data_IF_613726702603
#
_entry.id   IF_613726702603
#
_cell.length_a   1.000
_cell.length_b   1.000
_cell.length_c   1.000
_cell.angle_alpha   90.00
_cell.angle_beta   90.00
_cell.angle_gamma   90.00
#
_symmetry.space_group_name_H-M   'P 1'
#
loop_
_entity.id
_entity.type
_entity.pdbx_description
1 polymer ?
#
# COMPACT_ATOMS: atom_id res chain seq x y z
N UNK A 1 -22.77 -11.89 21.13
CA UNK A 1 -22.03 -10.40 21.81
C UNK A 1 -21.63 -10.00 23.49
N UNK A 2 -23.15 -10.02 23.63
CA UNK A 2 -23.09 -9.70 25.21
C UNK A 2 -22.24 -10.84 26.20
N UNK A 3 -21.81 -11.83 25.88
CA UNK A 3 -21.12 -12.95 26.50
C UNK A 3 -19.14 -12.54 26.52
N UNK A 4 -19.33 -11.49 25.80
CA UNK A 4 -17.61 -10.81 25.64
C UNK A 4 -16.95 -9.87 26.57
N UNK A 5 -16.60 -9.73 27.63
CA UNK A 5 -16.13 -8.72 28.32
C UNK A 5 -15.42 -7.36 27.83
N UNK A 6 -16.19 -6.94 28.07
CA UNK A 6 -16.40 -5.83 27.69
C UNK A 6 -17.15 -5.06 26.66
N UNK A 7 -18.06 -5.96 26.01
CA UNK A 7 -18.88 -5.73 24.68
C UNK A 7 -20.24 -5.60 25.88
N UNK A 8 -20.78 -4.35 25.97
CA UNK A 8 -22.07 -3.75 26.29
C UNK A 8 -23.28 -4.20 25.77
N UNK A 9 -24.23 -4.34 26.42
CA UNK A 9 -25.75 -4.53 25.84
C UNK A 9 -26.09 -3.46 24.56
N UNK A 10 -25.10 -2.30 24.78
CA UNK A 10 -25.70 -1.17 23.67
C UNK A 10 -24.81 -1.13 22.52
N UNK A 11 -23.41 -1.72 22.99
CA UNK A 11 -22.55 -2.00 22.07
C UNK A 11 -22.47 -3.23 20.76
N UNK A 12 -23.20 -4.46 21.63
CA UNK A 12 -23.40 -5.40 20.94
C UNK A 12 -24.70 -5.11 20.39
N UNK A 13 -26.09 -4.49 20.71
CA UNK A 13 -26.95 -3.86 19.89
C UNK A 13 -26.61 -3.56 18.63
N UNK A 14 -25.62 -2.17 18.96
CA UNK A 14 -25.10 -1.47 17.59
C UNK A 14 -24.25 -2.48 16.35
N UNK A 15 -23.83 -3.71 16.84
CA UNK A 15 -22.64 -3.99 15.90
C UNK A 15 -24.29 -5.19 15.48
N UNK A 16 -25.19 -6.01 16.17
CA UNK A 16 -26.00 -6.77 15.94
C UNK A 16 -27.35 -6.00 14.87
N UNK A 17 -27.07 -4.61 15.34
CA UNK A 17 -28.41 -3.88 14.48
C UNK A 17 -27.47 -2.77 13.39
N UNK A 18 -26.11 -3.23 13.13
CA UNK A 18 -25.32 -2.38 12.57
C UNK A 18 -26.04 -3.02 10.96
N UNK A 19 -26.22 -2.06 9.97
CA UNK A 19 -26.12 -2.44 8.60
C UNK A 19 -25.12 -3.12 8.01
N UNK A 20 -24.10 -3.67 8.46
CA UNK A 20 -23.21 -4.18 8.37
C UNK A 20 -23.09 -5.13 7.61
N UNK A 21 -24.06 -5.86 6.87
CA UNK A 21 -24.42 -6.93 6.00
C UNK A 21 -24.92 -6.00 4.78
N UNK A 22 -25.54 -4.98 4.73
CA UNK A 22 -25.85 -3.70 3.55
C UNK A 22 -24.29 -2.66 3.33
N UNK A 23 -23.87 -2.88 4.47
CA UNK A 23 -22.40 -1.88 4.20
C UNK A 23 -21.43 -3.00 3.00
N UNK A 24 -21.24 -4.14 3.84
CA UNK A 24 -20.18 -4.81 3.14
C UNK A 24 -20.68 -5.36 1.81
N UNK A 25 -21.99 -5.65 1.66
CA UNK A 25 -22.26 -5.75 0.08
C UNK A 25 -22.04 -4.42 -0.78
N UNK A 26 -21.73 -3.00 -0.31
CA UNK A 26 -21.95 -2.04 -1.21
C UNK A 26 -20.32 -1.57 -1.69
N UNK A 27 -19.69 -2.65 -0.36
CA UNK A 27 -18.21 -2.55 -0.63
C UNK A 27 -17.98 -3.71 -1.99
N UNK A 28 -18.44 -5.13 -1.90
CA UNK A 28 -18.43 -6.17 -2.96
C UNK A 28 -18.70 -5.90 -4.29
N UNK A 29 -19.75 -4.66 -4.38
CA UNK A 29 -20.23 -4.15 -5.75
C UNK A 29 -19.59 -3.09 -6.07
N UNK A 30 -18.75 -2.47 -5.43
CA UNK A 30 -17.89 -1.57 -5.77
C UNK A 30 -16.51 -1.59 -5.86
N UNK A 31 -15.85 -2.86 -5.33
CA UNK A 31 -14.95 -3.30 -6.10
C UNK A 31 -15.26 -4.07 -7.43
N UNK A 32 -16.05 -4.72 -7.23
CA UNK A 32 -16.37 -5.59 -8.69
C UNK A 32 -16.44 -4.33 -9.95
N UNK A 33 -17.72 -3.31 -9.75
CA UNK A 33 -17.75 -2.62 -10.69
C UNK A 33 -16.10 -1.87 -10.82
N UNK A 34 -15.21 -1.69 -10.53
CA UNK A 34 -13.80 -0.95 -10.81
C UNK A 34 -13.05 -2.09 -10.60
N UNK A 35 -12.78 -3.48 -10.67
CA UNK A 35 -11.80 -4.68 -10.91
C UNK A 35 -10.48 -4.19 -9.78
N UNK A 36 -10.98 -4.16 -8.60
CA UNK A 36 -10.93 -4.29 -7.12
C UNK A 36 -10.91 -5.71 -6.62
N UNK A 37 -10.05 -6.79 -6.21
CA UNK A 37 -9.80 -7.58 -5.95
C UNK A 37 -9.58 -7.37 -4.16
N UNK A 38 -10.42 -8.49 -3.71
CA UNK A 38 -9.94 -8.39 -2.50
C UNK A 38 -8.95 -9.64 -1.98
N UNK A 39 -8.47 -9.37 -1.28
CA UNK A 39 -7.33 -10.43 -0.65
C UNK A 39 -7.31 -10.84 0.67
N UNK A 40 -7.71 -11.77 1.17
CA UNK A 40 -7.48 -12.30 2.46
C UNK A 40 -6.09 -12.58 3.28
N UNK A 41 -5.97 -12.32 4.70
CA UNK A 41 -4.65 -13.07 4.95
C UNK A 41 -4.90 -14.48 5.11
N UNK A 42 -5.62 -15.23 5.34
CA UNK A 42 -5.90 -16.52 4.69
C UNK A 42 -5.50 -16.84 3.19
N UNK A 43 -5.97 -15.93 2.42
CA UNK A 43 -5.62 -16.61 1.36
C UNK A 43 -4.05 -16.91 0.45
N UNK A 44 -4.01 -18.01 -0.19
CA UNK A 44 -2.56 -18.04 -0.78
C UNK A 44 -1.85 -17.23 -1.64
N UNK A 45 -2.24 -16.17 -1.78
CA UNK A 45 -1.91 -14.50 -3.02
C UNK A 45 -1.44 -13.91 -1.49
N UNK A 46 -1.78 -14.23 -0.48
CA UNK A 46 -1.56 -12.89 0.36
C UNK A 46 0.22 -12.95 0.85
N UNK A 47 0.63 -11.82 0.90
CA UNK A 47 2.19 -11.68 0.54
C UNK A 47 2.62 -11.80 1.93
N UNK A 48 3.59 -13.47 2.39
CA UNK A 48 3.59 -14.08 3.36
C UNK A 48 5.02 -13.13 4.48
N UNK A 49 5.96 -12.27 3.52
CA UNK A 49 6.31 -10.98 4.31
C UNK A 49 4.77 -10.26 5.54
N UNK A 50 4.26 -9.95 4.81
CA UNK A 50 3.00 -8.80 4.91
C UNK A 50 2.69 -9.71 6.34
N UNK A 51 2.22 -10.87 6.42
CA UNK A 51 1.41 -11.68 7.36
C UNK A 51 2.53 -11.58 8.55
N UNK A 52 4.21 -11.74 8.44
CA UNK A 52 4.87 -11.29 9.89
C UNK A 52 5.14 -10.27 10.94
N UNK A 53 4.65 -9.36 10.23
CA UNK A 53 4.68 -8.03 10.80
C UNK A 53 3.38 -8.06 11.96
N UNK A 54 4.17 -7.08 13.06
CA UNK A 54 3.27 -7.44 14.41
C UNK A 54 2.15 -6.88 13.86
N UNK A 55 1.73 -6.12 13.09
CA UNK A 55 -0.04 -5.69 13.09
C UNK A 55 -0.13 -5.89 11.52
N UNK A 56 -0.76 -7.22 10.82
CA UNK A 56 -0.86 -7.43 9.72
C UNK A 56 -2.08 -6.75 9.51
N UNK A 57 -2.41 -6.87 8.07
CA UNK A 57 -4.01 -6.18 7.69
C UNK A 57 -4.74 -7.45 7.56
N UNK A 58 -5.98 -7.51 7.73
CA UNK A 58 -6.27 -9.29 8.25
C UNK A 58 -7.28 -9.26 6.32
N UNK A 59 -6.84 -7.90 5.57
CA UNK A 59 -7.33 -8.04 4.07
C UNK A 59 -6.58 -6.89 3.43
N UNK A 60 -6.17 -7.17 2.18
CA UNK A 60 -6.35 -5.69 1.46
C UNK A 60 -7.08 -5.73 -0.15
N UNK A 61 -7.20 -4.28 -0.07
CA UNK A 61 -7.96 -4.13 -1.70
C UNK A 61 -6.93 -4.15 -2.39
N UNK A 62 -7.07 -4.58 -4.08
CA UNK A 62 -6.10 -4.69 -4.77
C UNK A 62 -6.45 -4.27 -6.06
N UNK A 63 -5.66 -3.78 -6.99
CA UNK A 63 -5.69 -3.56 -8.45
C UNK A 63 -5.01 -3.57 -9.13
N UNK A 64 -4.63 -4.57 -9.97
CA UNK A 64 -3.83 -4.93 -10.69
C UNK A 64 -3.36 -6.92 -9.76
N UNK A 65 -2.05 -7.01 -10.03
CA UNK A 65 -1.89 -8.70 -10.00
C UNK A 65 -0.46 -9.14 -8.47
N UNK A 66 -1.26 -9.55 -7.56
CA UNK A 66 0.37 -9.53 -7.32
C UNK A 66 0.88 -10.81 -7.26
N UNK A 67 1.83 -11.27 -7.59
CA UNK A 67 2.57 -12.18 -7.81
C UNK A 67 3.56 -13.03 -7.11
N UNK A 68 4.05 -14.13 -7.01
CA UNK A 68 4.10 -15.23 -6.35
C UNK A 68 6.23 -13.93 -5.94
N UNK A 69 6.68 -13.47 -7.53
CA UNK A 69 7.95 -12.75 -7.48
C UNK A 69 7.72 -11.71 -6.83
N UNK A 70 6.79 -11.15 -6.32
CA UNK A 70 7.12 -10.02 -5.19
C UNK A 70 7.28 -10.25 -3.92
N UNK A 71 7.90 -11.45 -3.19
CA UNK A 71 8.31 -11.65 -2.08
C UNK A 71 10.11 -11.47 -2.45
N UNK A 72 10.66 -10.72 -3.64
CA UNK A 72 11.62 -10.27 -3.58
C UNK A 72 11.38 -8.95 -4.03
N UNK A 73 10.84 -7.97 -2.84
CA UNK A 73 10.61 -6.89 -2.96
C UNK A 73 11.58 -5.81 -2.52
N UNK A 74 11.44 -4.66 -2.27
CA UNK A 74 12.44 -3.49 -1.98
C UNK A 74 11.72 -2.67 -1.99
N UNK A 75 11.47 -1.58 -0.16
CA UNK A 75 10.64 -0.68 -0.37
C UNK A 75 11.97 0.26 -0.80
N UNK A 76 11.20 1.82 -1.56
CA UNK A 76 11.84 2.55 -1.90
C UNK A 76 11.13 4.22 -1.38
N UNK A 77 11.65 4.72 -0.06
CA UNK A 77 10.81 5.56 0.12
C UNK A 77 11.70 6.66 0.46
N UNK A 78 10.94 8.44 0.64
CA UNK A 78 11.84 9.38 0.54
C UNK A 78 10.67 10.33 0.99
N UNK A 79 11.57 11.92 0.91
CA UNK A 79 11.54 13.24 0.82
C UNK A 79 9.83 13.16 -0.53
N UNK A 80 8.95 13.82 0.36
CA UNK A 80 7.85 14.56 -0.58
C UNK A 80 7.97 15.39 -1.67
N UNK A 81 9.14 16.48 -0.90
CA UNK A 81 9.83 17.68 -1.56
C UNK A 81 11.05 17.37 -2.07
N UNK A 82 11.45 16.14 -2.56
CA UNK A 82 12.47 15.89 -2.75
C UNK A 82 13.47 16.70 -4.32
N UNK A 83 14.87 16.97 -3.82
CA UNK A 83 15.47 17.66 -4.77
C UNK A 83 15.22 16.78 -6.27
N UNK A 84 15.51 17.76 -7.91
CA UNK A 84 15.65 17.06 -8.27
C UNK A 84 16.56 15.88 -8.62
N UNK A 85 17.80 15.98 -8.12
CA UNK A 85 19.08 14.94 -7.75
C UNK A 85 18.25 13.87 -7.07
N UNK A 86 17.78 13.76 -5.52
CA UNK A 86 17.33 12.80 -5.18
C UNK A 86 16.60 11.88 -5.86
N UNK A 87 15.22 12.66 -6.77
CA UNK A 87 14.64 11.99 -7.33
C UNK A 87 14.79 11.17 -8.49
N UNK A 88 16.10 11.76 -9.45
CA UNK A 88 16.72 11.20 -10.29
C UNK A 88 17.62 10.01 -9.69
N UNK A 89 17.95 9.95 -7.93
CA UNK A 89 18.82 8.60 -7.47
C UNK A 89 17.88 7.91 -7.22
N UNK A 90 16.27 8.13 -6.94
CA UNK A 90 15.62 7.11 -6.64
C UNK A 90 15.33 6.70 -7.70
N UNK A 91 15.04 7.10 -9.17
CA UNK A 91 14.62 6.86 -10.62
C UNK A 91 15.75 5.44 -10.97
N UNK A 92 16.94 5.98 -10.87
CA UNK A 92 18.10 4.94 -11.20
C UNK A 92 18.27 3.78 -10.26
N UNK A 93 18.37 4.21 -8.80
CA UNK A 93 17.90 3.00 -8.05
C UNK A 93 16.59 2.21 -8.35
N UNK A 94 15.79 2.27 -8.32
CA UNK A 94 14.58 1.43 -8.85
C UNK A 94 14.94 1.05 -10.32
N UNK A 95 15.12 1.86 -11.08
CA UNK A 95 15.31 0.75 -12.53
C UNK A 95 16.52 -0.50 -12.52
N UNK A 96 17.68 0.05 -11.40
CA UNK A 96 18.90 -0.82 -11.81
C UNK A 96 18.17 -2.20 -10.44
N UNK A 97 17.58 -2.04 -9.50
CA UNK A 97 16.91 -3.08 -8.95
C UNK A 97 15.52 -3.44 -9.04
N UNK A 98 15.19 -3.12 -10.16
CA UNK A 98 13.66 -3.55 -11.29
C UNK A 98 14.58 -4.40 -12.68
N UNK A 99 15.61 -3.76 -13.11
CA UNK A 99 16.13 -4.67 -13.52
C UNK A 99 17.04 -6.31 -13.41
N UNK A 100 17.39 -6.14 -12.05
CA UNK A 100 17.91 -7.30 -11.55
C UNK A 100 16.52 -8.53 -10.78
N UNK A 101 15.26 -8.09 -11.08
CA UNK A 101 14.54 -8.77 -11.01
C UNK A 101 13.55 -8.56 -9.43
N UNK A 102 14.00 -7.77 -8.93
CA UNK A 102 13.21 -7.26 -7.84
C UNK A 102 12.14 -6.35 -8.02
N UNK A 103 10.94 -6.79 -7.23
CA UNK A 103 9.44 -5.55 -7.22
C UNK A 103 10.18 -4.69 -6.14
N UNK A 104 9.62 -2.96 -6.68
CA UNK A 104 9.60 -2.10 -6.35
C UNK A 104 8.48 -1.67 -5.31
N UNK A 105 8.73 -1.62 -4.13
CA UNK A 105 7.25 -1.00 -3.20
C UNK A 105 7.40 0.40 -2.92
N UNK A 106 6.41 1.19 -2.99
CA UNK A 106 6.73 2.13 -2.30
C UNK A 106 4.93 2.88 -2.00
N UNK A 107 5.26 4.22 -2.02
CA UNK A 107 3.94 4.78 -0.95
C UNK A 107 2.97 5.56 -1.87
N UNK A 108 3.35 5.60 -3.42
CA UNK A 108 2.86 6.83 -4.08
C UNK A 108 2.78 8.26 -3.95
N UNK A 109 3.80 8.64 -2.53
CA UNK A 109 3.72 9.59 -2.30
C UNK A 109 4.52 10.36 -4.01
N UNK A 110 4.49 12.79 -3.69
CA UNK A 110 5.42 13.24 -4.28
C UNK A 110 6.54 12.57 -4.04
N UNK A 111 7.31 13.15 -4.88
CA UNK A 111 9.05 13.36 -4.80
C UNK A 111 9.69 11.77 -4.90
N UNK A 112 9.89 11.10 -4.31
CA UNK A 112 11.06 9.91 -4.00
C UNK A 112 10.00 8.78 -4.35
N UNK A 113 8.71 8.92 -3.71
CA UNK A 113 8.16 7.92 -3.84
C UNK A 113 7.76 7.67 -5.52
N UNK A 114 7.38 8.37 -5.96
CA UNK A 114 6.82 8.88 -7.55
C UNK A 114 8.13 8.20 -8.72
N UNK A 115 9.12 8.84 -8.16
CA UNK A 115 10.30 9.13 -8.71
C UNK A 115 10.59 7.50 -8.99
N UNK A 116 10.82 6.55 -7.82
CA UNK A 116 10.33 5.09 -7.51
C UNK A 116 9.64 4.15 -8.50
N UNK A 117 8.52 4.39 -8.15
CA UNK A 117 7.44 3.80 -9.55
C UNK A 117 7.72 3.99 -10.33
N UNK A 118 8.38 5.14 -11.04
CA UNK A 118 8.97 5.48 -12.55
C UNK A 118 10.07 4.72 -12.89
N UNK A 119 10.81 4.73 -11.97
CA UNK A 119 12.15 3.94 -12.43
C UNK A 119 12.40 1.99 -12.51
N UNK A 120 10.89 1.98 -11.87
CA UNK A 120 11.07 0.43 -11.94
C UNK A 120 9.86 0.04 -13.35
N UNK A 121 8.89 0.55 -13.45
CA UNK A 121 8.26 1.07 -14.28
C UNK A 121 9.27 0.88 -16.06
N UNK A 122 9.79 2.20 -15.90
CA UNK A 122 10.98 1.99 -16.65
C UNK A 122 11.91 0.77 -17.57
N UNK A 123 12.37 0.00 -16.25
CA UNK A 123 12.85 -1.05 -16.65
C UNK A 123 11.94 -2.02 -17.41
N UNK A 124 10.89 -1.91 -17.66
CA UNK A 124 9.97 -3.11 -17.71
C UNK A 124 9.44 -3.93 -16.60
N UNK A 125 10.66 -3.94 -14.93
CA UNK A 125 9.90 -4.34 -14.13
C UNK A 125 8.33 -3.88 -13.11
N UNK A 126 8.62 -4.85 -11.85
CA UNK A 126 7.27 -4.74 -11.16
C UNK A 126 7.22 -3.45 -10.30
N UNK A 127 6.20 -3.13 -9.69
CA UNK A 127 5.85 -2.04 -8.77
C UNK A 127 4.46 -2.52 -7.86
N UNK A 128 4.37 -2.16 -6.54
CA UNK A 128 3.59 -1.93 -5.71
C UNK A 128 3.49 -0.98 -5.28
N UNK A 129 2.42 0.01 -5.49
CA UNK A 129 2.14 0.88 -4.89
C UNK A 129 1.11 0.68 -3.47
N UNK A 130 1.70 1.25 -2.49
CA UNK A 130 0.66 0.91 -1.28
C UNK A 130 -0.31 2.60 -1.00
N UNK A 131 -1.34 2.66 -1.11
CA UNK A 131 -2.31 3.86 -0.70
C UNK A 131 -2.46 4.17 0.64
N UNK A 132 -2.53 5.27 1.12
CA UNK A 132 -2.79 5.74 2.45
C UNK A 132 -4.56 6.63 2.40
N UNK A 133 -5.33 5.68 1.24
CA UNK A 133 -6.64 6.06 0.96
C UNK A 133 -7.60 5.04 0.46
N UNK A 134 -8.29 4.54 -0.16
CA UNK A 134 -9.36 3.57 -0.79
C UNK A 134 -8.77 3.97 -2.24
N UNK A 135 -8.62 2.60 -3.27
CA UNK A 135 -8.41 2.71 -4.86
C UNK A 135 -9.01 3.37 -5.77
N UNK A 136 -10.04 4.23 -4.80
CA UNK A 136 -10.73 5.30 -5.80
C UNK A 136 -10.48 6.45 -5.52
N UNK A 137 -9.67 6.68 -4.57
CA UNK A 137 -9.61 8.17 -4.23
C UNK A 137 -7.83 8.51 -4.08
N UNK A 138 -7.36 8.34 -5.15
CA UNK A 138 -5.99 8.39 -5.65
C UNK A 138 -5.27 9.30 -4.98
N UNK A 139 -4.51 9.69 -4.62
CA UNK A 139 -3.71 11.24 -3.64
C UNK A 139 -1.97 10.42 -3.60
N UNK A 140 -1.49 11.52 -3.97
CA UNK A 140 -2.33 12.84 -4.80
C UNK A 140 -2.45 12.63 -5.86
N UNK A 141 -3.73 13.84 -6.03
CA UNK A 141 -4.66 13.49 -7.62
C UNK A 141 -3.95 13.52 -8.58
N UNK A 142 -2.83 14.70 -8.97
CA UNK A 142 -1.85 14.14 -9.89
C UNK A 142 -1.23 12.37 -10.24
N UNK A 143 -1.39 11.70 -9.49
CA UNK A 143 -0.76 10.36 -9.60
C UNK A 143 -1.51 9.57 -10.73
N UNK A 144 -2.81 9.97 -10.95
CA UNK A 144 -3.90 9.03 -11.12
C UNK A 144 -3.29 8.47 -12.69
N UNK A 145 -2.45 8.76 -13.36
CA UNK A 145 -2.02 8.06 -14.63
C UNK A 145 -1.29 7.06 -14.00
N UNK A 146 0.45 7.38 -13.27
CA UNK A 146 0.98 6.71 -12.46
C UNK A 146 0.36 5.62 -11.71
N UNK A 147 -0.79 5.60 -10.82
CA UNK A 147 -1.57 4.43 -10.12
C UNK A 147 -1.91 3.30 -11.67
N UNK A 148 -2.72 4.18 -12.68
CA UNK A 148 -2.52 3.24 -14.13
C UNK A 148 -1.58 2.58 -14.49
N UNK A 149 -0.42 3.32 -14.37
CA UNK A 149 0.89 2.48 -14.89
C UNK A 149 1.42 1.30 -13.84
N UNK A 150 1.37 1.90 -12.68
CA UNK A 150 1.84 0.78 -11.73
C UNK A 150 0.86 -0.52 -11.49
N UNK A 151 -0.52 -0.44 -11.74
CA UNK A 151 -1.19 -1.25 -12.04
C UNK A 151 -1.35 -2.51 -13.45
N UNK A 152 -0.28 -2.06 -14.21
CA UNK A 152 0.01 -2.35 -15.26
C UNK A 152 1.35 -2.82 -15.36
N UNK A 153 2.53 -2.74 -13.94
CA UNK A 153 2.94 -3.69 -14.00
C UNK A 153 3.55 -3.88 -12.64
N UNK A 154 2.37 -4.18 -11.85
CA UNK A 154 2.06 -5.11 -10.85
C UNK A 154 0.98 -4.43 -9.75
N UNK A 155 0.54 -3.85 -9.14
CA UNK A 155 -0.54 -3.48 -8.43
C UNK A 155 -0.23 -2.67 -7.29
N UNK A 156 -1.83 -1.76 -7.48
CA UNK A 156 -1.86 -0.75 -6.38
C UNK A 156 -3.10 -1.31 -5.37
N UNK A 157 -2.40 -1.46 -3.95
CA UNK A 157 -2.91 -2.14 -2.40
C UNK A 157 -3.15 -1.11 -1.80
N UNK A 158 -4.50 -1.27 -1.24
CA UNK A 158 -4.69 -0.55 0.12
C UNK A 158 -5.47 -1.42 1.18
N UNK A 159 -5.45 -1.08 2.71
CA UNK A 159 -6.34 -1.70 3.78
C UNK A 159 -7.15 -1.42 3.95
N UNK A 160 -7.59 0.08 2.60
CA UNK A 160 -8.71 0.62 3.22
C UNK A 160 -10.10 0.57 2.15
N UNK A 161 -11.56 0.77 2.70
CA UNK A 161 -12.12 -0.10 1.51
C UNK A 161 -11.75 1.33 0.25
N UNK A 162 -12.79 0.81 -0.98
CA UNK A 162 -12.47 1.35 -2.47
C UNK A 162 -12.60 2.87 -2.26
N UNK A 163 -13.77 3.46 -1.81
CA UNK A 163 -14.34 4.57 -1.56
C UNK A 163 -13.96 5.65 -0.43
N UNK A 164 -12.76 4.94 0.75
CA UNK A 164 -12.10 6.05 1.61
C UNK A 164 -11.47 7.20 1.40
N UNK A 165 -11.63 8.38 1.77
CA UNK A 165 -10.88 9.68 1.23
C UNK A 165 -9.76 9.26 2.27
N UNK A 166 -8.21 10.24 1.08
CA UNK A 166 -7.22 10.08 2.36
C UNK A 166 -7.28 11.17 3.48
N UNK A 167 -6.34 10.77 4.37
CA UNK A 167 -6.54 11.42 5.82
C UNK A 167 -5.33 11.34 6.37
N UNK A 168 -4.82 12.08 7.39
CA UNK A 168 -4.06 12.45 7.43
C UNK A 168 -3.02 11.48 8.33
N UNK A 169 -4.01 10.43 9.03
CA UNK A 169 -3.55 9.49 10.02
C UNK A 169 -3.44 7.95 9.58
N UNK A 170 -4.11 7.51 8.28
CA UNK A 170 -3.76 7.01 7.40
C UNK A 170 -2.39 6.75 6.79
N UNK A 171 -1.76 7.74 6.17
CA UNK A 171 -0.41 7.52 5.77
C UNK A 171 1.01 6.87 6.72
N UNK A 172 1.12 7.56 7.73
CA UNK A 172 1.89 6.70 9.19
C UNK A 172 1.14 5.50 9.12
N UNK A 173 0.24 4.77 9.33
CA UNK A 173 -0.08 3.53 9.40
C UNK A 173 0.01 2.39 8.29
N UNK A 174 -0.49 3.38 6.87
CA UNK A 174 0.21 2.46 5.60
C UNK A 174 1.50 2.05 5.78
N UNK A 175 2.36 2.65 6.45
CA UNK A 175 3.76 2.51 5.96
C UNK A 175 4.49 1.41 6.68
N UNK A 176 3.78 0.54 7.55
CA UNK A 176 3.57 -0.76 8.28
C UNK A 176 3.57 -1.88 6.78
N UNK A 177 2.82 -1.62 5.89
CA UNK A 177 2.00 -2.46 5.01
C UNK A 177 3.64 -2.37 3.56
N UNK A 178 3.95 -1.19 3.44
CA UNK A 178 5.37 -0.77 2.59
C UNK A 178 6.36 -1.64 2.95
N UNK A 179 6.72 -1.33 4.67
CA UNK A 179 8.33 -2.27 5.11
C UNK A 179 7.50 -3.70 4.81
N UNK A 180 6.46 -4.23 5.20
CA UNK A 180 6.02 -5.54 5.40
C UNK A 180 5.83 -5.99 4.04
N UNK A 181 6.05 -5.73 3.36
CA UNK A 181 6.07 -6.28 1.65
C UNK A 181 7.25 -6.30 1.36
N UNK A 182 8.23 -5.82 2.00
CA UNK A 182 9.70 -5.47 1.30
C UNK A 182 10.76 -6.38 2.47
N UNK A 183 11.52 -7.20 1.87
CA UNK A 183 12.88 -7.91 2.23
C UNK A 183 14.00 -6.73 2.89
N UNK A 184 13.45 -5.28 2.81
CA UNK A 184 14.23 -4.11 3.02
C UNK A 184 13.64 -2.79 2.64
N UNK A 185 14.37 -1.50 3.27
CA UNK A 185 14.18 -0.54 3.35
C UNK A 185 15.53 0.32 2.54
N UNK A 186 15.18 1.00 1.29
CA UNK A 186 15.90 2.29 0.98
C UNK A 186 15.59 3.56 1.71
N UNK A 187 15.93 4.02 2.32
CA UNK A 187 15.69 5.93 2.07
C UNK A 187 16.42 6.87 1.35
N UNK A 188 15.68 7.26 0.64
CA UNK A 188 16.55 8.63 -0.30
C UNK A 188 15.59 10.00 0.10
N UNK A 189 16.88 10.88 0.39
CA UNK A 189 16.53 12.02 1.02
C UNK A 189 15.25 12.37 2.25
N UNK A 190 15.75 11.80 3.03
CA UNK A 190 14.71 12.00 4.39
C UNK A 190 15.51 13.51 5.32
N UNK A 191 14.35 14.00 5.97
CA UNK A 191 14.65 14.91 7.07
C UNK A 191 14.32 14.15 8.10
N UNK A 192 14.85 14.73 9.67
CA UNK A 192 14.86 13.59 10.67
C UNK A 192 13.26 13.54 10.97
N UNK A 193 12.48 14.81 10.87
CA UNK A 193 10.44 14.33 10.91
C UNK A 193 10.40 13.87 10.34
N UNK A 194 10.68 13.24 8.40
CA UNK A 194 10.49 12.25 8.07
C UNK A 194 9.43 11.06 8.18
N UNK A 195 8.04 11.14 7.42
CA UNK A 195 7.55 10.06 7.98
C UNK A 195 8.29 8.68 6.79
N UNK A 196 9.29 9.04 5.89
CA UNK A 196 10.15 7.73 5.78
C UNK A 196 11.24 7.45 6.39
N UNK A 197 11.14 7.57 7.63
CA UNK A 197 12.11 7.19 8.67
C UNK A 197 11.14 6.62 9.49
N UNK A 198 9.88 6.55 9.65
CA UNK A 198 8.77 5.70 9.92
C UNK A 198 8.98 4.32 9.17
N UNK A 199 8.77 4.45 8.00
CA UNK A 199 8.99 3.19 7.63
C UNK A 199 10.07 1.83 7.50
N UNK A 200 11.80 3.01 7.37
CA UNK A 200 12.65 2.19 7.89
C UNK A 200 12.56 1.67 9.38
N UNK A 201 12.21 2.48 10.36
CA UNK A 201 11.94 2.08 11.56
C UNK A 201 11.19 0.66 11.60
N UNK A 202 10.28 0.41 10.98
CA UNK A 202 8.90 -0.48 10.66
C UNK A 202 9.92 -1.55 9.56
N UNK A 203 11.05 -1.40 9.71
CA UNK A 203 11.48 -2.50 8.90
C UNK A 203 12.84 -3.46 9.72
N UNK A 204 12.70 -3.00 11.34
CA UNK A 204 13.52 -2.74 12.11
C UNK A 204 12.95 -4.59 12.69
#
# INVERSE_FOLDING_TARGET
LEGIHGVGHRLASAISMSSTHDKASRILDDCQQHGIDIVLDTDPVFPDLLSQIPDPPDMLFVRGTLDPCDSLAIAVVGARHATKAGQRIAHAFAECLAHAGLTIVSGLARGIDAAAHRGAINAGGRTIAVLGSGLRNIYPHEHHQLVEDVVSHGAAVSELPPSTPPHAAAFPRRNRIVSGLSLGTIVIQASQRSGALITARLAE
#
